data_IF_135145559349
#
_entry.id   IF_135145559349
#
_cell.length_a   1.000
_cell.length_b   1.000
_cell.length_c   1.000
_cell.angle_alpha   90.00
_cell.angle_beta   90.00
_cell.angle_gamma   90.00
#
_symmetry.space_group_name_H-M   'P 1'
#
loop_
_entity.id
_entity.type
_entity.pdbx_description
1 polymer ?
#
# COMPACT_ATOMS: atom_id res chain seq x y z
N UNK A 1 -7.34 -26.34 38.46
CA UNK A 1 -6.42 -25.26 37.97
C UNK A 1 -7.10 -25.28 36.33
N UNK A 2 -6.79 -23.79 35.74
CA UNK A 2 -7.30 -23.58 34.44
C UNK A 2 -6.05 -23.91 33.76
N UNK A 3 -6.10 -25.19 32.43
CA UNK A 3 -5.25 -24.69 31.40
C UNK A 3 -4.33 -23.25 30.87
N UNK A 4 -2.74 -23.48 30.43
CA UNK A 4 -2.65 -22.36 29.99
C UNK A 4 -3.02 -21.96 28.64
N UNK A 5 -3.71 -20.91 28.78
CA UNK A 5 -4.02 -20.68 26.72
C UNK A 5 -3.21 -20.36 26.09
N UNK A 6 -3.14 -21.18 24.79
CA UNK A 6 -2.77 -21.82 23.40
C UNK A 6 -2.85 -20.38 22.98
N UNK A 7 -2.19 -19.23 22.79
CA UNK A 7 -2.03 -17.70 22.38
C UNK A 7 -0.62 -17.69 21.03
N UNK A 8 -0.24 -19.00 20.74
CA UNK A 8 -0.05 -19.79 18.88
C UNK A 8 -1.56 -19.66 18.56
N UNK A 9 -2.12 -20.27 18.99
CA UNK A 9 -3.23 -20.26 18.18
C UNK A 9 -3.95 -19.27 17.96
N UNK A 10 -4.16 -18.54 18.85
CA UNK A 10 -5.15 -17.08 18.80
C UNK A 10 -4.48 -16.09 17.68
N UNK A 11 -3.01 -16.47 17.74
CA UNK A 11 -2.31 -15.43 16.96
C UNK A 11 -1.97 -15.85 16.14
N UNK A 12 -2.26 -17.41 15.18
CA UNK A 12 -2.39 -17.64 14.34
C UNK A 12 -0.88 -18.12 14.02
N UNK A 13 0.06 -18.33 14.69
CA UNK A 13 1.52 -18.39 15.04
C UNK A 13 1.74 -20.32 14.81
N UNK A 14 2.72 -20.49 14.39
CA UNK A 14 3.48 -21.86 14.08
C UNK A 14 3.05 -22.72 13.21
N UNK A 15 2.41 -23.47 13.99
CA UNK A 15 1.23 -24.35 13.13
C UNK A 15 0.15 -23.90 12.94
N UNK A 16 -0.33 -23.00 13.23
CA UNK A 16 -1.79 -22.56 13.47
C UNK A 16 -1.98 -21.16 12.26
N UNK A 17 -0.67 -20.86 11.63
CA UNK A 17 -0.15 -19.93 10.21
C UNK A 17 -1.09 -20.87 9.10
N UNK A 18 -2.05 -20.16 9.12
CA UNK A 18 -3.73 -20.47 7.62
C UNK A 18 -2.92 -20.15 6.45
N UNK A 19 -2.86 -19.09 7.26
CA UNK A 19 -2.38 -17.99 5.83
C UNK A 19 -1.12 -17.95 4.93
N UNK A 20 0.06 -18.80 5.99
CA UNK A 20 1.39 -19.42 5.36
C UNK A 20 2.43 -17.72 5.15
N UNK A 21 1.91 -16.29 5.69
CA UNK A 21 2.99 -15.76 5.90
C UNK A 21 3.57 -15.36 6.72
N UNK A 22 4.71 -15.46 6.79
CA UNK A 22 5.76 -15.59 8.10
C UNK A 22 5.82 -13.74 8.10
N UNK A 23 5.35 -13.48 8.77
CA UNK A 23 5.54 -11.93 9.29
C UNK A 23 7.40 -12.41 9.74
N UNK A 24 7.59 -11.12 8.81
CA UNK A 24 9.19 -11.05 8.56
C UNK A 24 9.51 -9.99 9.58
N UNK A 25 11.09 -10.47 10.27
CA UNK A 25 11.05 -9.53 11.25
C UNK A 25 11.59 -8.45 10.53
N UNK A 26 11.18 -7.04 10.89
CA UNK A 26 11.68 -5.33 10.33
C UNK A 26 13.26 -5.20 10.05
N UNK A 27 14.20 -5.86 9.49
CA UNK A 27 15.79 -5.75 9.35
C UNK A 27 16.19 -4.53 8.64
N UNK A 28 16.52 -3.21 9.17
CA UNK A 28 17.00 -2.34 8.85
C UNK A 28 18.10 -2.17 8.25
N UNK A 29 18.36 -1.96 6.60
CA UNK A 29 19.72 -2.21 5.64
C UNK A 29 19.91 -0.86 5.31
N UNK A 30 20.93 -0.24 5.59
CA UNK A 30 20.98 0.91 4.59
C UNK A 30 20.44 0.96 3.32
N UNK A 31 20.54 -0.04 2.42
CA UNK A 31 19.98 -0.50 0.88
C UNK A 31 18.08 -0.52 0.69
N UNK A 32 17.90 -0.71 2.06
CA UNK A 32 16.43 -0.88 2.33
C UNK A 32 15.78 0.22 3.36
N UNK A 33 16.30 1.05 3.96
CA UNK A 33 16.27 2.25 4.36
C UNK A 33 15.26 3.54 3.58
N UNK A 34 15.34 3.47 2.41
CA UNK A 34 14.95 4.66 1.33
C UNK A 34 13.63 3.54 1.16
N UNK A 35 13.63 2.82 0.54
CA UNK A 35 12.49 1.83 0.15
C UNK A 35 11.29 1.00 1.60
N UNK A 36 11.88 1.16 2.67
CA UNK A 36 11.04 1.57 4.12
C UNK A 36 10.17 2.19 4.36
N UNK A 37 11.22 3.46 4.36
CA UNK A 37 10.84 4.71 4.32
C UNK A 37 9.35 5.31 3.23
N UNK A 38 9.86 4.90 1.85
CA UNK A 38 8.78 4.91 1.03
C UNK A 38 7.73 3.81 1.70
N UNK A 39 7.85 3.16 2.64
CA UNK A 39 6.54 2.21 2.49
C UNK A 39 6.69 1.07 1.65
N UNK A 40 7.62 0.56 1.36
CA UNK A 40 7.51 -0.24 -0.30
C UNK A 40 8.27 -1.61 0.61
N UNK A 41 6.68 -1.80 1.02
CA UNK A 41 6.84 -3.74 1.50
C UNK A 41 6.84 -4.52 0.48
N UNK A 42 7.19 -5.87 0.44
CA UNK A 42 7.41 -7.01 -0.14
C UNK A 42 5.85 -7.53 -0.80
N UNK A 43 4.96 -6.80 -0.02
CA UNK A 43 3.36 -7.09 -0.83
C UNK A 43 3.08 -6.03 -1.71
N UNK A 44 3.64 -5.13 -2.77
CA UNK A 44 3.54 -4.21 -3.21
C UNK A 44 3.80 -5.17 -4.70
N UNK A 45 2.53 -4.98 -5.26
CA UNK A 45 2.68 -5.32 -6.48
C UNK A 45 3.80 -4.92 -7.72
N UNK A 46 4.57 -5.41 -8.63
CA UNK A 46 5.24 -4.75 -9.59
C UNK A 46 5.04 -3.28 -10.05
N UNK A 47 3.40 -3.23 -9.98
CA UNK A 47 2.64 -1.79 -10.47
C UNK A 47 2.77 -1.16 -9.49
N UNK A 48 2.76 -1.35 -8.38
CA UNK A 48 2.56 -0.74 -7.55
C UNK A 48 3.69 0.09 -7.19
N UNK A 49 4.69 -0.64 -6.87
CA UNK A 49 6.66 -0.15 -6.71
C UNK A 49 7.06 0.88 -7.55
N UNK A 50 6.56 0.71 -9.08
CA UNK A 50 6.67 1.78 -10.17
C UNK A 50 5.87 3.15 -9.55
N UNK A 51 4.67 3.25 -9.20
CA UNK A 51 3.94 4.21 -9.10
C UNK A 51 4.40 5.02 -7.69
N UNK A 52 4.70 4.52 -6.48
CA UNK A 52 5.41 4.87 -5.57
C UNK A 52 7.11 5.87 -6.33
N UNK A 53 7.54 4.50 -6.79
CA UNK A 53 8.87 5.35 -7.18
C UNK A 53 8.31 6.78 -7.92
N UNK A 54 7.52 6.28 -9.22
CA UNK A 54 7.13 7.67 -10.11
C UNK A 54 6.82 9.04 -8.62
N UNK A 55 5.95 8.46 -8.11
CA UNK A 55 5.23 9.48 -6.86
C UNK A 55 6.43 9.99 -6.20
N UNK A 56 7.69 9.35 -6.07
CA UNK A 56 8.50 10.12 -5.27
C UNK A 56 9.39 11.15 -6.39
N UNK A 57 9.79 10.16 -7.18
CA UNK A 57 10.62 10.75 -8.21
C UNK A 57 9.94 12.36 -8.64
N UNK A 58 8.57 12.50 -8.84
CA UNK A 58 7.91 13.53 -8.95
C UNK A 58 7.79 14.73 -8.08
N UNK A 59 7.52 14.41 -6.56
CA UNK A 59 7.58 14.56 -5.97
C UNK A 59 9.15 15.40 -5.11
N UNK A 60 10.16 14.56 -5.22
CA UNK A 60 10.93 14.89 -4.50
C UNK A 60 12.22 15.44 -5.38
N UNK A 61 12.27 14.89 -6.34
CA UNK A 61 13.61 14.96 -7.81
C UNK A 61 12.73 16.04 -8.38
N UNK A 62 11.66 16.01 -8.91
CA UNK A 62 10.82 17.16 -9.85
C UNK A 62 10.66 18.39 -8.77
N UNK A 63 9.64 18.19 -8.03
CA UNK A 63 8.70 19.64 -7.43
C UNK A 63 10.02 20.33 -6.48
N UNK A 64 10.56 19.61 -5.58
CA UNK A 64 11.91 19.99 -5.17
C UNK A 64 12.99 20.26 -5.25
N UNK A 65 13.59 19.08 -6.20
CA UNK A 65 15.36 19.52 -6.18
C UNK A 65 15.13 20.82 -7.78
N UNK A 66 14.45 20.32 -8.72
CA UNK A 66 14.68 21.07 -9.71
C UNK A 66 13.42 22.28 -9.80
N UNK A 67 12.17 22.18 -9.20
CA UNK A 67 11.38 23.46 -9.24
C UNK A 67 11.98 24.43 -8.29
N UNK A 68 12.11 23.96 -7.06
CA UNK A 68 12.31 24.81 -6.33
C UNK A 68 13.70 25.26 -5.55
N UNK A 69 14.53 24.46 -5.62
CA UNK A 69 15.77 24.63 -5.01
C UNK A 69 16.58 25.18 -6.79
N UNK A 70 16.39 24.16 -7.62
CA UNK A 70 17.00 25.21 -9.01
C UNK A 70 16.48 26.76 -9.22
N UNK A 71 15.20 26.72 -9.06
CA UNK A 71 14.88 27.94 -9.29
C UNK A 71 15.12 29.25 -8.27
N UNK A 72 15.14 28.74 -6.66
CA UNK A 72 15.75 29.58 -5.73
C UNK A 72 17.27 30.00 -5.92
N UNK A 73 18.19 28.94 -6.07
CA UNK A 73 19.18 29.49 -6.69
C UNK A 73 19.49 29.92 -7.38
N UNK A 74 18.47 29.70 -8.68
CA UNK A 74 19.03 30.71 -9.63
C UNK A 74 18.38 32.74 -9.68
N UNK A 75 17.52 32.33 -9.02
CA UNK A 75 16.88 33.67 -8.35
C UNK A 75 18.22 34.38 -6.85
N UNK A 76 18.68 33.66 -7.10
CA UNK A 76 19.48 34.20 -5.73
C UNK A 76 20.78 34.66 -6.38
N UNK A 77 21.18 33.96 -7.82
CA UNK A 77 22.36 34.90 -8.33
C UNK A 77 21.55 35.99 -9.47
N UNK A 78 20.72 35.54 -10.27
CA UNK A 78 20.05 36.47 -11.14
C UNK A 78 18.28 36.69 -10.68
N UNK A 79 17.73 37.92 -9.71
CA UNK A 79 16.80 37.54 -10.08
C UNK A 79 15.68 38.46 -10.82
N UNK A 80 14.75 37.28 -11.05
CA UNK A 80 14.18 37.13 -11.97
C UNK A 80 12.96 38.25 -11.91
N UNK A 81 12.43 38.74 -13.67
CA UNK A 81 11.74 39.65 -13.40
C UNK A 81 10.02 39.59 -12.91
N UNK A 82 9.31 40.10 -12.78
CA UNK A 82 7.90 40.16 -12.12
C UNK A 82 7.25 38.85 -13.26
N UNK A 83 7.13 39.22 -14.17
CA UNK A 83 6.76 38.97 -15.57
C UNK A 83 6.94 37.27 -15.75
N UNK A 84 8.04 36.89 -15.27
CA UNK A 84 9.13 35.12 -15.51
C UNK A 84 8.27 34.68 -13.93
N UNK A 85 7.83 35.09 -12.84
CA UNK A 85 6.98 34.59 -11.98
C UNK A 85 5.71 34.19 -12.49
N UNK A 86 5.21 35.08 -13.52
CA UNK A 86 3.55 34.48 -14.12
C UNK A 86 3.76 33.56 -14.55
N UNK A 87 4.62 33.15 -15.71
CA UNK A 87 4.98 31.99 -16.49
C UNK A 87 5.27 30.40 -15.46
N UNK A 88 6.11 31.32 -14.79
CA UNK A 88 6.70 29.75 -13.46
C UNK A 88 5.19 29.45 -12.73
N UNK A 89 4.88 30.36 -12.39
CA UNK A 89 3.08 30.21 -11.47
C UNK A 89 2.23 29.51 -12.51
N UNK A 90 2.16 30.08 -13.48
CA UNK A 90 1.54 29.14 -14.59
C UNK A 90 1.89 27.50 -14.65
N UNK A 91 2.88 27.64 -15.43
CA UNK A 91 3.28 26.01 -15.50
C UNK A 91 3.18 25.11 -14.22
N UNK A 92 3.97 25.73 -13.19
CA UNK A 92 4.43 24.32 -11.71
C UNK A 92 2.76 24.69 -11.26
N UNK A 93 2.08 25.35 -10.89
CA UNK A 93 0.95 25.38 -10.26
C UNK A 93 -0.19 25.03 -10.97
N UNK A 94 -0.65 25.39 -11.96
CA UNK A 94 -1.77 24.89 -13.06
C UNK A 94 -1.50 24.11 -14.29
N UNK A 95 -0.62 24.03 -14.84
CA UNK A 95 -0.46 23.47 -16.06
C UNK A 95 0.05 22.10 -15.60
N UNK A 96 0.94 21.96 -15.01
CA UNK A 96 1.64 20.46 -14.46
C UNK A 96 0.79 19.69 -13.62
N UNK A 97 0.42 20.08 -12.75
CA UNK A 97 -0.81 19.91 -11.77
C UNK A 97 -2.17 19.24 -12.99
N UNK A 98 -2.67 20.07 -13.54
CA UNK A 98 -3.87 19.92 -14.26
C UNK A 98 -3.96 18.90 -15.29
N UNK A 99 -2.70 18.57 -16.05
CA UNK A 99 -2.65 17.37 -16.77
C UNK A 99 -2.27 16.26 -16.01
N UNK A 100 -1.91 15.92 -15.03
CA UNK A 100 -1.42 14.77 -13.67
C UNK A 100 -2.91 14.78 -13.24
N UNK A 101 -3.72 15.67 -12.97
CA UNK A 101 -5.02 15.92 -12.58
C UNK A 101 -6.04 15.07 -13.92
N UNK A 102 -5.66 15.73 -15.02
CA UNK A 102 -6.56 14.34 -16.25
C UNK A 102 -6.20 13.48 -16.55
N UNK A 103 -4.86 13.43 -16.19
CA UNK A 103 -4.38 11.60 -16.74
C UNK A 103 -5.45 10.74 -15.19
N UNK A 104 -5.04 11.16 -14.47
CA UNK A 104 -5.13 10.41 -13.27
C UNK A 104 -6.75 10.24 -13.20
N UNK A 105 -7.54 11.23 -13.61
CA UNK A 105 -8.97 11.06 -13.24
C UNK A 105 -9.53 10.09 -14.22
N UNK A 106 -8.92 10.19 -15.06
CA UNK A 106 -9.21 9.20 -16.08
C UNK A 106 -8.72 7.67 -16.02
N UNK A 107 -7.51 7.66 -15.37
CA UNK A 107 -7.25 6.30 -15.32
C UNK A 107 -7.70 5.35 -13.93
N UNK A 108 -7.99 6.62 -12.89
CA UNK A 108 -8.92 6.16 -11.93
C UNK A 108 -10.27 5.56 -11.97
N UNK A 109 -10.92 6.45 -13.06
CA UNK A 109 -11.77 6.40 -13.47
C UNK A 109 -12.40 5.13 -13.85
N UNK A 110 -11.75 5.05 -14.89
CA UNK A 110 -11.70 3.53 -15.60
C UNK A 110 -11.40 2.33 -15.40
N UNK A 111 -10.50 2.47 -14.00
CA UNK A 111 -9.42 1.10 -13.68
C UNK A 111 -10.74 0.90 -12.24
N UNK A 112 -11.48 2.20 -11.78
CA UNK A 112 -12.00 1.91 -10.32
C UNK A 112 -13.07 1.18 -10.61
N UNK A 113 -13.69 1.76 -12.18
CA UNK A 113 -14.98 1.28 -12.87
C UNK A 113 -14.95 -0.26 -12.91
N UNK A 114 -13.74 -1.07 -13.26
CA UNK A 114 -13.36 -2.15 -13.67
C UNK A 114 -13.11 -2.62 -12.53
N UNK A 115 -12.76 -2.23 -11.61
CA UNK A 115 -12.22 -3.45 -10.33
C UNK A 115 -13.87 -3.36 -9.07
N UNK A 116 -14.24 -2.21 -9.07
CA UNK A 116 -15.67 -2.66 -9.03
C UNK A 116 -16.66 -3.70 -9.26
N UNK A 117 -16.65 -3.73 -10.79
CA UNK A 117 -16.97 -4.89 -11.38
C UNK A 117 -16.52 -5.76 -10.86
N UNK A 118 -15.08 -6.39 -11.06
CA UNK A 118 -14.57 -7.31 -10.53
C UNK A 118 -15.08 -7.97 -9.36
N UNK A 119 -15.07 -7.02 -8.28
CA UNK A 119 -15.47 -7.38 -6.36
C UNK A 119 -16.86 -7.69 -6.92
N UNK A 120 -18.00 -7.48 -7.82
CA UNK A 120 -19.05 -7.87 -7.40
C UNK A 120 -18.91 -9.05 -7.89
N UNK A 121 -18.83 -9.54 -9.39
CA UNK A 121 -18.29 -11.05 -9.69
C UNK A 121 -17.56 -11.76 -8.88
N UNK A 122 -16.81 -11.30 -8.49
CA UNK A 122 -15.70 -12.32 -7.35
C UNK A 122 -16.85 -12.26 -6.28
N UNK A 123 -17.19 -11.62 -5.77
CA UNK A 123 -18.67 -11.88 -4.47
C UNK A 123 -19.15 -12.65 -4.67
N UNK A 124 -20.18 -12.84 -6.07
CA UNK A 124 -21.04 -13.73 -6.40
C UNK A 124 -20.64 -15.16 -6.25
N UNK A 125 -19.17 -15.39 -6.91
CA UNK A 125 -18.32 -16.62 -6.74
C UNK A 125 -18.13 -17.04 -5.77
N UNK A 126 -17.89 -16.59 -4.83
CA UNK A 126 -17.58 -16.98 -3.58
C UNK A 126 -18.68 -17.92 -2.51
N UNK A 127 -17.71 -19.13 -2.33
CA UNK A 127 -18.47 -20.07 -1.97
C UNK A 127 -18.80 -19.61 -0.34
N UNK A 128 -20.10 -19.72 0.11
CA UNK A 128 -20.31 -19.28 1.49
C UNK A 128 -20.30 -20.84 2.19
N UNK A 129 -19.61 -20.27 3.05
CA UNK A 129 -19.00 -21.33 4.31
C UNK A 129 -20.31 -20.60 5.53
N UNK A 130 -21.42 -21.79 6.06
CA UNK A 130 -21.95 -21.35 6.98
C UNK A 130 -21.46 -21.18 7.74
N UNK A 131 -19.90 -21.71 8.37
CA UNK A 131 -19.03 -21.63 9.69
C UNK A 131 -18.85 -20.09 9.60
N UNK A 132 -18.32 -19.01 8.80
CA UNK A 132 -17.72 -17.94 8.53
C UNK A 132 -19.11 -17.12 8.74
N UNK A 133 -19.92 -17.15 9.93
CA UNK A 133 -20.77 -16.12 10.61
C UNK A 133 -20.15 -15.32 11.51
N UNK A 134 -18.93 -15.42 11.71
CA UNK A 134 -18.20 -14.80 13.00
C UNK A 134 -18.48 -15.48 14.32
N UNK A 135 -19.17 -16.21 14.33
CA UNK A 135 -19.43 -16.87 15.37
C UNK A 135 -17.65 -17.34 15.63
N UNK A 136 -17.64 -17.41 17.66
CA UNK A 136 -16.15 -17.14 17.80
C UNK A 136 -16.59 -18.89 18.95
N UNK A 137 -16.62 -19.83 18.62
CA UNK A 137 -16.30 -21.03 19.87
C UNK A 137 -14.93 -21.05 20.43
N UNK A 138 -14.77 -21.27 22.22
CA UNK A 138 -13.62 -21.90 22.48
C UNK A 138 -12.31 -20.75 22.23
N UNK A 139 -12.64 -19.18 21.59
CA UNK A 139 -11.64 -18.11 21.33
C UNK A 139 -11.19 -18.74 20.31
N UNK A 140 -11.98 -19.13 19.52
CA UNK A 140 -11.20 -19.88 17.91
C UNK A 140 -12.61 -19.38 16.73
N UNK A 141 -12.33 -18.57 15.63
CA UNK A 141 -13.72 -18.65 14.95
C UNK A 141 -14.05 -20.10 14.63
N UNK A 142 -15.44 -20.02 14.49
CA UNK A 142 -15.97 -21.45 14.76
C UNK A 142 -15.21 -22.07 13.11
N UNK A 143 -15.24 -20.95 12.20
CA UNK A 143 -14.73 -21.55 10.49
C UNK A 143 -13.44 -22.15 10.59
N UNK A 144 -12.71 -21.77 11.43
CA UNK A 144 -11.17 -22.23 11.66
C UNK A 144 -10.44 -23.24 12.92
N UNK A 145 -11.51 -23.73 13.67
CA UNK A 145 -11.73 -24.51 14.34
C UNK A 145 -11.29 -26.45 13.78
N UNK A 146 -12.17 -26.40 12.89
CA UNK A 146 -11.91 -27.69 12.35
C UNK A 146 -10.51 -27.89 11.61
N UNK A 147 -10.34 -27.05 11.22
CA UNK A 147 -8.85 -26.78 10.66
C UNK A 147 -7.25 -26.99 11.41
N UNK A 148 -8.06 -26.15 12.72
CA UNK A 148 -6.56 -26.11 13.53
C UNK A 148 -6.41 -27.52 14.51
N UNK A 149 -8.12 -28.30 14.85
CA UNK A 149 -7.94 -29.91 15.11
C UNK A 149 -7.15 -30.85 14.47
N UNK A 150 -7.11 -30.51 12.75
CA UNK A 150 -6.73 -31.13 11.91
C UNK A 150 -5.04 -31.20 12.16
N UNK A 151 -4.29 -29.88 12.20
CA UNK A 151 -3.28 -29.53 12.48
C UNK A 151 -2.45 -30.42 13.54
N UNK A 152 -3.36 -30.13 15.00
CA UNK A 152 -2.82 -30.89 16.22
C UNK A 152 -2.88 -32.38 15.48
N UNK A 153 -4.31 -33.25 14.94
CA UNK A 153 -3.95 -34.57 15.20
C UNK A 153 -2.64 -34.89 14.42
N UNK A 154 -1.74 -33.63 13.52
CA UNK A 154 -0.43 -33.91 12.73
C UNK A 154 1.13 -34.23 13.01
N UNK A 155 0.57 -33.42 14.31
CA UNK A 155 1.74 -32.82 15.45
C UNK A 155 2.14 -33.78 16.19
#
# INVERSE_FOLDING_TARGET
>A
MKEPFNLDRMLHRGIYNLDGDKKEQLEWSFRTVFSKLLGITKEYTVGDKFIAWAFFIYSFVYSFVLIFIVAAVWNLFSPWPTEWWGHYSLVVYLLVPGVMAAISTFWFGIGGFIDLFRLFRDLKARLNDPLDDGWVEGHVPAADKAKFEELEKRV
#
